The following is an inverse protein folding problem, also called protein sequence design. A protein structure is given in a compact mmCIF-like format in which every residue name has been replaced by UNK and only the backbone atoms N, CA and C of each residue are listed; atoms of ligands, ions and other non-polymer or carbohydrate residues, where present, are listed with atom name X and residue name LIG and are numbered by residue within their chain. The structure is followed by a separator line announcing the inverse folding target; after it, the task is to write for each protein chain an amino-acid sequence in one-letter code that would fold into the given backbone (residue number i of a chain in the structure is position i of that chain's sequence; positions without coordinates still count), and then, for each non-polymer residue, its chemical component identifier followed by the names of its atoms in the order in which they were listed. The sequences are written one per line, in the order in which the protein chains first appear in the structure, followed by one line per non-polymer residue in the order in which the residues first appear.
data_IF_243406546793
#
_entry.id   IF_243406546793
#
_cell.length_a   1.000
_cell.length_b   1.000
_cell.length_c   1.000
_cell.angle_alpha   90.00
_cell.angle_beta   90.00
_cell.angle_gamma   90.00
#
_symmetry.space_group_name_H-M   'P 1'
#
loop_
_entity.id
_entity.type
_entity.pdbx_description
1 polymer ?
#
# COMPACT_ATOMS: atom_id res chain seq x y z
N UNK A 1 19.09 -1.02 -7.85
CA UNK A 1 18.01 -2.07 -7.07
C UNK A 1 18.57 -1.67 -6.00
N UNK A 2 17.66 -0.77 -4.77
CA UNK A 2 18.05 -0.45 -3.55
C UNK A 2 17.95 -1.75 -2.65
N UNK A 3 18.57 -2.12 -2.44
CA UNK A 3 19.07 -3.27 -1.03
C UNK A 3 18.04 -3.26 -0.08
N UNK A 4 16.62 -4.02 -0.59
CA UNK A 4 15.90 -3.86 0.86
C UNK A 4 15.54 -5.02 1.88
N UNK A 5 15.91 -4.54 3.08
CA UNK A 5 15.81 -5.00 4.12
C UNK A 5 14.39 -6.20 4.08
N UNK A 6 14.28 -7.43 4.63
CA UNK A 6 13.29 -8.34 4.50
C UNK A 6 12.27 -7.85 5.63
N UNK A 7 12.30 -6.45 6.37
CA UNK A 7 11.60 -6.19 7.18
C UNK A 7 10.97 -4.77 6.17
N UNK A 8 11.23 -4.10 5.68
CA UNK A 8 10.94 -3.30 4.32
C UNK A 8 10.24 -4.09 3.60
N UNK A 9 10.52 -5.46 3.08
CA UNK A 9 9.85 -6.36 1.97
C UNK A 9 8.28 -6.50 2.39
N UNK A 10 8.36 -7.46 4.03
CA UNK A 10 7.51 -7.17 4.81
C UNK A 10 6.28 -6.04 5.63
N UNK A 11 6.80 -5.01 5.34
CA UNK A 11 5.78 -3.86 5.41
C UNK A 11 5.27 -3.46 4.16
N UNK A 12 6.22 -3.71 2.95
CA UNK A 12 5.26 -3.15 2.01
C UNK A 12 4.62 -4.79 1.10
N UNK A 13 4.69 -5.54 1.56
CA UNK A 13 3.63 -6.29 1.53
C UNK A 13 2.60 -6.69 2.22
N UNK A 14 2.04 -6.09 3.84
CA UNK A 14 1.50 -5.79 4.55
C UNK A 14 0.42 -4.27 4.07
N UNK A 15 0.86 -3.58 3.44
CA UNK A 15 0.33 -2.53 2.77
C UNK A 15 -0.09 -2.58 1.58
N UNK A 16 0.42 -3.79 0.33
CA UNK A 16 -0.03 -3.88 -0.47
C UNK A 16 -1.54 -4.67 -0.38
N UNK A 17 -1.07 -5.57 0.49
CA UNK A 17 -2.64 -6.96 1.32
C UNK A 17 -3.40 -5.60 1.69
N UNK A 18 -2.84 -4.83 2.44
CA UNK A 18 -4.32 -3.90 2.80
C UNK A 18 -4.84 -2.89 1.69
N UNK A 19 -4.25 -2.49 0.89
CA UNK A 19 -4.83 -1.62 -0.55
C UNK A 19 -5.89 -2.60 -1.36
N UNK A 20 -5.24 -4.03 -1.36
CA UNK A 20 -5.89 -5.24 -2.14
C UNK A 20 -6.87 -5.19 -0.80
N UNK A 21 -7.60 -5.36 0.11
CA UNK A 21 -8.74 -5.80 0.87
C UNK A 21 -9.40 -4.71 0.92
N UNK A 22 -9.05 -3.34 0.89
CA UNK A 22 -10.12 -2.43 0.70
C UNK A 22 -10.33 -2.33 -0.82
N UNK A 23 -9.91 -2.66 -1.84
CA UNK A 23 -9.90 -2.75 -2.96
C UNK A 23 -11.17 -3.91 -3.57
N UNK A 24 -10.83 -5.10 -2.72
CA UNK A 24 -11.39 -6.00 -2.92
C UNK A 24 -13.28 -6.12 -2.34
N UNK A 25 -13.03 -5.16 -0.86
CA UNK A 25 -14.32 -4.84 -0.09
C UNK A 25 -15.54 -4.11 -1.15
N UNK A 26 -14.47 -2.57 -1.53
CA UNK A 26 -15.03 -1.64 -2.11
C UNK A 26 -15.93 -2.04 -3.57
N UNK A 27 -15.13 -3.11 -4.09
CA UNK A 27 -15.48 -3.74 -5.51
C UNK A 27 -16.82 -5.00 -5.50
N UNK A 28 -16.64 -5.61 -4.26
CA UNK A 28 -17.29 -6.59 -4.35
C UNK A 28 -18.85 -6.13 -4.03
N UNK A 29 -18.85 -5.05 -3.65
CA UNK A 29 -20.40 -4.37 -3.15
C UNK A 29 -20.94 -3.81 -4.53
N UNK A 30 -19.75 -3.50 -5.95
CA UNK A 30 -20.35 -3.24 -7.14
C UNK A 30 -20.03 -4.43 -7.77
N UNK A 31 -19.42 -5.48 -7.85
CA UNK A 31 -20.06 -6.73 -8.03
C UNK A 31 -21.46 -7.27 -7.78
N UNK A 32 -21.96 -6.95 -6.43
CA UNK A 32 -23.42 -7.95 -5.79
C UNK A 32 -24.21 -6.89 -7.16
N UNK A 33 -24.39 -5.27 -6.57
CA UNK A 33 -25.21 -4.97 -7.54
C UNK A 33 -25.34 -5.43 -8.99
N UNK A 34 -24.26 -5.32 -9.80
CA UNK A 34 -24.44 -6.03 -11.27
C UNK A 34 -24.70 -7.61 -11.17
N UNK A 35 -24.68 -8.37 -10.41
CA UNK A 35 -25.07 -9.82 -9.98
C UNK A 35 -26.61 -9.58 -10.01
N UNK A 36 -26.86 -8.47 -8.89
CA UNK A 36 -28.67 -8.40 -8.83
C UNK A 36 -28.95 -7.74 -10.19
N UNK A 37 -28.53 -6.96 -10.37
CA UNK A 37 -29.30 -6.51 -11.83
C UNK A 37 -29.31 -7.41 -13.19
N UNK A 38 -28.38 -8.40 -13.43
CA UNK A 38 -28.13 -9.70 -14.19
C UNK A 38 -29.40 -10.21 -13.72
N UNK A 39 -29.64 -10.79 -12.48
CA UNK A 39 -30.52 -11.47 -11.83
C UNK A 39 -31.96 -11.10 -12.19
N UNK A 40 -32.18 -9.67 -12.36
CA UNK A 40 -33.43 -8.65 -12.53
C UNK A 40 -33.81 -9.13 -14.28
N UNK A 41 -33.02 -8.54 -15.05
CA UNK A 41 -32.82 -8.08 -16.34
C UNK A 41 -32.79 -9.57 -17.09
N UNK A 42 -31.94 -10.20 -16.62
CA UNK A 42 -31.96 -11.86 -17.82
C UNK A 42 -32.34 -13.33 -17.31
N UNK A 43 -33.50 -13.24 -17.94
CA UNK A 43 -34.17 -14.47 -17.20
C UNK A 43 -33.30 -15.61 -17.51
N UNK A 44 -32.25 -15.69 -17.92
CA UNK A 44 -30.97 -16.62 -18.38
C UNK A 44 -30.26 -17.06 -17.20
N UNK A 45 -29.93 -15.71 -16.85
CA UNK A 45 -28.94 -15.69 -15.81
C UNK A 45 -29.61 -16.08 -14.48
N UNK A 46 -31.33 -16.01 -14.79
CA UNK A 46 -31.76 -16.94 -13.35
C UNK A 46 -31.50 -17.82 -12.84
N UNK A 47 -31.55 -18.78 -13.78
CA UNK A 47 -31.49 -20.31 -14.46
C UNK A 47 -30.28 -20.86 -13.66
N UNK A 48 -29.01 -19.83 -13.41
CA UNK A 48 -27.69 -20.51 -13.63
C UNK A 48 -27.64 -20.48 -12.28
N UNK A 49 -26.27 -22.25 -11.67
CA UNK A 49 -26.06 -21.97 -10.34
C UNK A 49 -25.72 -20.68 -9.74
N UNK A 50 -25.65 -20.47 -8.43
CA UNK A 50 -25.41 -19.73 -7.20
C UNK A 50 -24.12 -19.85 -7.20
N UNK A 51 -22.75 -20.56 -7.64
CA UNK A 51 -21.67 -20.32 -7.86
C UNK A 51 -21.31 -19.68 -9.15
N UNK A 52 -21.84 -19.76 -9.82
CA UNK A 52 -21.59 -19.10 -11.39
C UNK A 52 -22.06 -17.84 -11.07
N UNK A 53 -23.02 -17.32 -10.26
CA UNK A 53 -23.65 -15.32 -9.56
C UNK A 53 -22.30 -15.29 -9.23
N UNK A 54 -21.60 -16.11 -7.89
CA UNK A 54 -20.33 -15.61 -7.09
C UNK A 54 -18.81 -15.53 -7.86
N UNK A 55 -18.93 -15.90 -9.28
CA UNK A 55 -17.64 -15.74 -9.94
C UNK A 55 -17.68 -13.94 -10.77
N UNK A 56 -18.65 -13.66 -10.69
CA UNK A 56 -19.27 -11.98 -11.02
C UNK A 56 -18.64 -11.08 -9.85
N UNK A 57 -18.94 -11.72 -8.70
CA UNK A 57 -18.61 -10.76 -7.92
C UNK A 57 -17.08 -10.85 -7.79
N UNK A 58 -16.60 -12.15 -7.34
CA UNK A 58 -15.14 -12.60 -7.22
C UNK A 58 -14.45 -11.81 -8.22
N UNK A 59 -14.67 -11.76 -9.76
CA UNK A 59 -14.29 -11.21 -10.76
C UNK A 59 -13.77 -9.71 -10.59
N UNK A 60 -15.50 -8.47 -10.28
CA UNK A 60 -15.41 -7.56 -9.73
C UNK A 60 -14.47 -6.79 -8.49
N UNK A 61 -14.29 -7.92 -7.24
CA UNK A 61 -13.38 -7.94 -5.94
C UNK A 61 -12.12 -7.95 -6.60
N UNK A 62 -11.40 -9.26 -6.90
CA UNK A 62 -9.76 -9.47 -7.38
C UNK A 62 -9.50 -8.51 -8.28
N UNK A 63 -10.42 -7.88 -9.25
CA UNK A 63 -10.00 -6.66 -10.28
C UNK A 63 -9.59 -5.61 -9.49
N UNK A 64 -11.08 -5.14 -8.99
CA UNK A 64 -10.70 -4.02 -8.03
C UNK A 64 -9.48 -4.00 -6.96
N UNK A 65 -9.32 -4.77 -5.89
CA UNK A 65 -8.33 -5.67 -5.57
C UNK A 65 -7.09 -5.40 -5.77
N UNK A 66 -6.57 -5.68 -7.37
CA UNK A 66 -5.51 -5.55 -8.12
C UNK A 66 -5.25 -4.12 -8.45
N UNK A 67 -5.95 -3.29 -8.92
CA UNK A 67 -6.20 -1.64 -9.66
C UNK A 67 -5.72 -0.97 -8.11
N UNK A 68 -6.14 -1.32 -6.79
CA UNK A 68 -6.05 -0.64 -5.88
C UNK A 68 -4.41 -1.10 -4.90
N UNK A 69 -4.17 -1.85 -5.22
CA UNK A 69 -2.99 -2.58 -4.18
C UNK A 69 -1.85 -2.32 -5.50
N UNK A 70 -2.21 -2.28 -6.32
CA UNK A 70 -0.73 -1.40 -7.49
C UNK A 70 -0.79 0.04 -7.39
N UNK A 71 -1.68 0.87 -6.79
CA UNK A 71 -1.67 1.97 -6.32
C UNK A 71 -1.45 2.26 -4.77
N UNK A 72 -1.57 1.22 -4.06
CA UNK A 72 -0.89 1.39 -2.73
C UNK A 72 0.63 1.47 -2.43
N UNK A 73 1.08 0.42 -3.27
CA UNK A 73 2.48 -0.06 -3.36
C UNK A 73 3.03 1.08 -4.16
N UNK A 74 2.38 1.44 -5.26
CA UNK A 74 3.24 2.71 -5.65
C UNK A 74 3.19 4.18 -4.54
N UNK A 75 2.49 3.90 -3.91
CA UNK A 75 2.59 5.13 -2.89
C UNK A 75 3.46 4.81 -1.65
N UNK A 76 3.55 3.48 -1.11
CA UNK A 76 4.71 2.87 -0.37
C UNK A 76 5.99 3.02 -0.92
N UNK A 77 6.33 3.00 -2.30
CA UNK A 77 7.32 2.96 -2.82
C UNK A 77 7.96 4.42 -2.88
N UNK A 78 6.96 5.62 -3.02
CA UNK A 78 7.32 6.93 -3.06
C UNK A 78 7.56 7.90 -1.60
N UNK A 79 6.96 7.15 -0.36
CA UNK A 79 7.10 7.12 0.69
C UNK A 79 8.26 6.75 1.52
N UNK A 80 8.90 5.55 0.93
CA UNK A 80 9.94 5.03 1.02
C UNK A 80 11.02 5.56 0.62
N UNK A 81 10.76 6.70 -0.47
CA UNK A 81 11.91 7.50 -0.93
C UNK A 81 11.86 8.45 -0.13
N UNK A 82 11.01 9.48 -0.04
CA UNK A 82 11.26 10.35 0.52
C UNK A 82 11.55 10.26 2.11
N UNK A 83 11.31 9.24 2.88
CA UNK A 83 11.95 8.77 4.24
C UNK A 83 13.89 8.61 3.91
N UNK A 84 13.95 8.04 2.78
CA UNK A 84 15.44 7.80 2.49
C UNK A 84 16.61 9.07 2.54
N UNK A 85 15.90 10.35 2.03
CA UNK A 85 16.22 10.96 1.62
C UNK A 85 16.61 12.20 2.86
N UNK A 86 15.32 11.82 3.67
CA UNK A 86 15.74 12.59 5.04
C UNK A 86 16.59 12.14 6.45
N UNK A 87 16.45 10.42 6.14
CA UNK A 87 17.72 9.88 6.72
C UNK A 87 18.93 10.44 5.92
N UNK A 88 19.47 10.39 4.90
CA UNK A 88 20.58 10.65 4.60
C UNK A 88 21.14 11.95 4.95
N UNK A 89 19.49 12.70 4.53
CA UNK A 89 20.16 14.43 5.23
C UNK A 89 20.33 14.38 6.49
N UNK A 90 19.90 13.63 7.51
CA UNK A 90 20.03 13.62 8.80
C UNK A 90 21.41 13.16 9.40
N UNK A 91 21.68 12.31 8.03
CA UNK A 91 22.82 11.60 8.75
C UNK A 91 24.24 12.41 8.36
N UNK A 92 24.19 13.15 7.21
CA UNK A 92 25.08 14.45 7.06
C UNK A 92 25.08 15.27 7.73
N UNK A 93 24.03 15.76 8.25
CA UNK A 93 24.36 17.12 9.17
C UNK A 93 24.64 16.60 9.92
N UNK A 94 24.53 14.84 11.20
CA UNK A 94 25.05 14.74 11.83
C UNK A 94 26.42 14.83 12.00
N UNK A 95 27.20 14.40 10.76
CA UNK A 95 28.17 14.12 10.67
C UNK A 95 29.11 15.55 10.61
N UNK A 96 28.34 16.72 9.31
CA UNK A 96 29.05 17.84 9.59
C UNK A 96 28.92 18.90 10.89
N UNK A 97 27.81 18.56 11.23
CA UNK A 97 28.03 19.84 12.86
C UNK A 97 27.60 18.81 13.95
N UNK A 98 27.94 17.25 14.11
CA UNK A 98 28.32 17.24 15.21
C UNK A 98 29.25 17.11 16.22
N UNK A 99 30.31 17.27 15.35
CA UNK A 99 31.64 17.32 15.87
C UNK A 99 31.98 18.85 16.22
N UNK A 100 31.17 19.95 15.67
CA UNK A 100 31.29 20.95 15.98
C UNK A 100 30.57 21.56 17.41
N UNK A 101 29.17 20.61 17.32
CA UNK A 101 28.44 20.81 18.49
C UNK A 101 29.38 20.51 19.60
N UNK A 102 29.86 19.14 19.87
CA UNK A 102 30.56 18.60 20.98
C UNK A 102 31.87 19.62 21.15
N UNK A 103 32.62 20.24 20.05
CA UNK A 103 33.70 20.46 20.19
C UNK A 103 33.27 21.98 21.31
N UNK A 104 32.18 22.70 20.50
CA UNK A 104 31.23 23.95 21.80
C UNK A 104 31.20 23.79 22.83
N UNK A 105 30.26 22.74 23.04
CA UNK A 105 30.00 21.93 24.32
C UNK A 105 31.40 21.53 25.31
N UNK A 106 32.17 21.23 24.87
CA UNK A 106 33.56 20.63 25.45
C UNK A 106 34.16 22.04 25.85
N UNK A 107 34.29 23.43 25.21
CA UNK A 107 34.31 24.80 25.33
C UNK A 107 33.92 25.59 26.07
N UNK A 108 32.55 25.48 26.42
CA UNK A 108 31.76 25.96 27.21
C UNK A 108 32.00 25.16 28.65
N UNK A 109 32.26 23.71 28.66
CA UNK A 109 32.45 23.55 30.23
C UNK A 109 33.29 23.18 30.60
N UNK A 110 34.61 23.73 30.12
CA UNK A 110 35.99 23.98 30.46
C UNK A 110 36.20 25.38 31.01
N UNK A 111 34.98 26.87 31.02
CA UNK A 111 35.33 28.07 30.83
C UNK A 111 34.51 27.83 32.41
#
# INVERSE_FOLDING_TARGET
MRVVTNTEQENAGRYAMKGFAIGTAQWAGVGLFVSGLLYSFMPWYRKTQTVNKFYIVMCFGLGGGAYKSDRYMVNYERRGRAQTLDEETKKRYELIYGDAFEAQKALEKSA
#
